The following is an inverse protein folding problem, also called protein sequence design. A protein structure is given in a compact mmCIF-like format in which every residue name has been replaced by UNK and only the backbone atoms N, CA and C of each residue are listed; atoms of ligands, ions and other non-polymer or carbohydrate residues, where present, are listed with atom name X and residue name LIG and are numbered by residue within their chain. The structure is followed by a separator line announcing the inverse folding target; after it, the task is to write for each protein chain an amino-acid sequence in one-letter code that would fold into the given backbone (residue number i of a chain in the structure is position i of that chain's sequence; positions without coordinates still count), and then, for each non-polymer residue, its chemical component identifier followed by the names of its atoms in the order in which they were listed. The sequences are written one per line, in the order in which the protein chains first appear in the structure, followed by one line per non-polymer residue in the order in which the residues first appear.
data_IF_690142472787
#
_entry.id   IF_690142472787
#
_cell.length_a   1.000
_cell.length_b   1.000
_cell.length_c   1.000
_cell.angle_alpha   90.00
_cell.angle_beta   90.00
_cell.angle_gamma   90.00
#
_symmetry.space_group_name_H-M   'P 1'
#
loop_
_entity.id
_entity.type
_entity.pdbx_description
1 polymer ?
#
# COMPACT_ATOMS: atom_id res chain seq x y z
N UNK A 1 24.98 12.15 -49.41
CA UNK A 1 25.28 11.08 -48.11
C UNK A 1 24.50 11.47 -47.45
N UNK A 2 22.77 10.54 -47.94
CA UNK A 2 21.73 10.25 -46.98
C UNK A 2 21.99 9.98 -45.84
N UNK A 3 21.70 9.82 -44.32
CA UNK A 3 21.71 8.89 -43.30
C UNK A 3 20.90 8.05 -43.63
N UNK A 4 21.88 6.82 -43.08
CA UNK A 4 21.80 5.47 -43.03
C UNK A 4 20.68 5.43 -42.24
N UNK A 5 19.25 4.93 -42.18
CA UNK A 5 18.34 4.75 -41.30
C UNK A 5 18.40 2.98 -40.86
N UNK A 6 19.61 3.45 -39.84
CA UNK A 6 19.77 2.13 -39.15
C UNK A 6 18.43 1.24 -38.62
N UNK A 7 18.27 0.13 -39.45
CA UNK A 7 17.28 -0.54 -39.57
C UNK A 7 16.93 -1.35 -37.89
N UNK A 8 16.31 -0.54 -37.16
CA UNK A 8 15.76 -1.30 -35.56
C UNK A 8 15.55 -2.64 -35.73
N UNK A 9 16.38 -3.38 -34.67
CA UNK A 9 16.25 -5.19 -34.62
C UNK A 9 14.88 -4.76 -33.96
N UNK A 10 14.06 -6.02 -34.60
CA UNK A 10 12.53 -6.26 -33.83
C UNK A 10 12.57 -6.12 -32.11
N UNK A 11 13.93 -6.79 -32.01
CA UNK A 11 13.79 -6.36 -30.10
C UNK A 11 14.25 -5.75 -29.33
N UNK A 12 14.76 -4.69 -30.38
CA UNK A 12 14.84 -3.09 -30.15
C UNK A 12 13.66 -2.57 -30.22
N UNK A 13 12.60 -2.52 -31.35
CA UNK A 13 11.64 -2.12 -31.15
C UNK A 13 10.73 -2.83 -30.31
N UNK A 14 10.17 -4.04 -29.77
CA UNK A 14 9.71 -4.34 -29.38
C UNK A 14 9.75 -4.05 -27.87
N UNK A 15 11.05 -3.92 -27.07
CA UNK A 15 11.20 -3.16 -26.03
C UNK A 15 11.45 -1.68 -26.14
N UNK A 16 11.11 -0.92 -26.95
CA UNK A 16 11.03 0.57 -27.10
C UNK A 16 9.43 0.64 -27.14
N UNK A 17 8.57 -0.37 -28.01
CA UNK A 17 6.81 -0.17 -27.63
C UNK A 17 6.63 -0.69 -26.02
N UNK A 18 7.17 -1.61 -25.48
CA UNK A 18 6.95 -2.54 -23.81
C UNK A 18 7.61 -0.93 -23.09
N UNK A 19 8.31 -0.31 -23.17
CA UNK A 19 8.55 0.74 -22.51
C UNK A 19 7.65 2.01 -22.81
N UNK A 20 7.16 2.55 -23.89
CA UNK A 20 5.91 3.24 -24.22
C UNK A 20 4.84 2.74 -23.47
N UNK A 21 4.41 1.69 -23.39
CA UNK A 21 3.13 1.18 -22.69
C UNK A 21 3.78 1.47 -21.05
N UNK A 22 4.56 0.95 -20.42
CA UNK A 22 4.84 0.92 -19.16
C UNK A 22 5.86 2.60 -18.79
N UNK A 23 4.89 3.31 -19.88
CA UNK A 23 5.22 4.76 -18.89
C UNK A 23 4.75 5.20 -18.21
N UNK A 24 5.91 6.17 -17.38
CA UNK A 24 5.12 7.22 -15.97
C UNK A 24 3.96 7.33 -16.00
N UNK A 25 3.69 8.37 -17.09
CA UNK A 25 2.15 8.57 -17.34
C UNK A 25 1.25 7.70 -17.89
N UNK A 26 1.01 6.59 -18.40
CA UNK A 26 0.37 5.17 -17.84
C UNK A 26 0.06 4.89 -16.75
N UNK A 27 1.41 5.02 -16.40
CA UNK A 27 0.67 4.39 -14.45
C UNK A 27 -0.14 5.34 -13.97
N UNK A 28 0.62 6.69 -13.78
CA UNK A 28 -0.45 7.42 -13.03
C UNK A 28 -2.01 8.07 -13.29
N UNK A 29 -2.05 7.67 -15.07
CA UNK A 29 -3.55 8.10 -15.49
C UNK A 29 -4.43 6.31 -15.04
N UNK A 30 -3.54 5.66 -15.08
CA UNK A 30 -3.79 4.17 -14.68
C UNK A 30 -4.76 4.21 -13.11
N UNK A 31 -3.91 4.68 -12.22
CA UNK A 31 -3.93 5.10 -10.69
C UNK A 31 -5.14 6.09 -10.83
N UNK A 32 -5.29 6.96 -11.55
CA UNK A 32 -6.05 7.66 -11.35
C UNK A 32 -7.48 7.35 -11.80
N UNK A 33 -8.13 6.88 -13.30
CA UNK A 33 -8.94 6.18 -13.44
C UNK A 33 -9.61 4.86 -12.68
N UNK A 34 -8.67 3.84 -11.61
CA UNK A 34 -8.73 2.87 -10.59
C UNK A 34 -9.48 3.90 -9.72
N UNK A 35 -8.97 5.18 -9.38
CA UNK A 35 -9.55 5.84 -7.80
C UNK A 35 -11.12 6.07 -8.70
N UNK A 36 -11.60 6.33 -9.25
CA UNK A 36 -12.89 6.97 -9.51
C UNK A 36 -13.75 5.84 -9.54
N UNK A 37 -12.80 4.01 -9.50
CA UNK A 37 -14.33 3.47 -8.72
C UNK A 37 -13.92 3.38 -7.54
N UNK A 38 -13.16 3.39 -6.92
CA UNK A 38 -12.88 3.39 -5.14
C UNK A 38 -13.60 4.72 -4.34
N UNK A 39 -13.58 5.56 -4.53
CA UNK A 39 -14.61 6.90 -4.95
C UNK A 39 -15.98 6.34 -4.91
N UNK A 40 -16.35 5.97 -5.72
CA UNK A 40 -17.84 5.46 -6.65
C UNK A 40 -18.49 4.45 -5.33
N UNK A 41 -17.37 3.62 -5.03
CA UNK A 41 -17.60 2.40 -3.92
C UNK A 41 -17.56 2.90 -2.34
N UNK A 42 -16.63 3.76 -2.17
CA UNK A 42 -16.35 4.90 -1.05
C UNK A 42 -18.28 5.59 -0.42
N UNK A 43 -18.59 5.85 -1.85
CA UNK A 43 -19.99 6.84 -1.85
C UNK A 43 -21.21 5.44 -1.65
N UNK A 44 -21.24 4.53 -1.72
CA UNK A 44 -22.23 3.67 -0.99
C UNK A 44 -22.26 2.87 0.19
N UNK A 45 -21.05 3.13 0.60
CA UNK A 45 -21.62 3.12 2.39
C UNK A 45 -20.60 4.44 3.10
N UNK A 46 -21.24 5.61 3.24
CA UNK A 46 -20.56 6.69 3.37
C UNK A 46 -19.67 6.55 5.23
N UNK A 47 -20.69 6.20 5.79
CA UNK A 47 -20.33 5.93 6.72
C UNK A 47 -19.40 4.92 7.28
N UNK A 48 -18.87 4.40 6.78
CA UNK A 48 -17.62 3.04 6.66
C UNK A 48 -16.84 3.57 6.66
N UNK A 49 -15.69 3.18 7.39
CA UNK A 49 -14.19 4.04 7.31
C UNK A 49 -13.50 3.28 5.98
N UNK A 50 -12.68 3.98 4.59
CA UNK A 50 -12.29 3.71 3.97
C UNK A 50 -10.48 3.73 4.47
N UNK A 51 -10.10 2.70 4.07
CA UNK A 51 -8.68 1.98 4.24
C UNK A 51 -7.75 1.94 3.52
N UNK A 52 -6.46 2.67 3.41
CA UNK A 52 -5.08 2.08 2.41
C UNK A 52 -4.50 1.25 2.84
N UNK A 53 -4.22 -0.03 2.28
CA UNK A 53 -3.32 -1.10 2.10
C UNK A 53 -1.85 -0.43 2.09
N UNK A 54 -1.25 -0.22 2.79
CA UNK A 54 -0.07 0.50 2.55
C UNK A 54 0.85 -0.32 0.99
N UNK A 55 1.66 0.50 0.37
CA UNK A 55 2.24 -0.03 -0.74
C UNK A 55 1.60 0.76 -1.47
N UNK A 56 0.35 -0.13 -1.96
CA UNK A 56 -0.39 -0.55 -3.54
C UNK A 56 -1.36 0.64 -3.01
N UNK A 57 -1.73 -0.03 -1.86
CA UNK A 57 -3.52 1.12 -2.29
C UNK A 57 -3.27 2.61 -1.63
N UNK A 58 -2.24 3.15 -0.86
CA UNK A 58 -2.38 4.37 -1.17
C UNK A 58 -2.52 5.20 -2.25
N UNK A 59 -1.82 4.61 -3.33
CA UNK A 59 -2.12 5.34 -4.99
C UNK A 59 -3.32 5.39 -5.29
N UNK A 60 -4.35 4.80 -4.90
CA UNK A 60 -5.40 4.32 -5.26
C UNK A 60 -6.88 5.60 -4.45
N UNK A 61 -5.93 6.29 -3.24
CA UNK A 61 -7.06 6.67 -2.17
C UNK A 61 -6.54 7.70 -2.32
N UNK A 62 -7.06 9.24 -2.51
CA UNK A 62 -7.12 10.42 -2.44
C UNK A 62 -7.07 11.19 -1.16
N UNK A 63 -5.90 11.52 -1.13
CA UNK A 63 -5.21 12.42 0.69
C UNK A 63 -6.11 12.60 1.49
N UNK A 64 -7.57 13.33 0.82
CA UNK A 64 -8.65 13.73 1.76
C UNK A 64 -10.13 12.86 2.20
N UNK A 65 -10.07 11.54 1.62
CA UNK A 65 -10.67 10.36 1.31
C UNK A 65 -10.53 9.07 2.34
N UNK A 66 -9.19 8.95 2.80
CA UNK A 66 -9.02 7.64 3.55
C UNK A 66 -9.18 8.35 5.01
N UNK A 67 -9.14 6.72 5.69
CA UNK A 67 -9.05 7.66 7.06
C UNK A 67 -8.05 6.67 7.99
N UNK A 68 -7.54 5.93 7.78
CA UNK A 68 -6.45 5.01 8.31
C UNK A 68 -5.71 4.26 7.17
N UNK A 69 -4.68 4.18 7.26
CA UNK A 69 -4.03 2.65 6.77
C UNK A 69 -3.69 1.62 6.91
N UNK A 70 -3.69 0.82 6.73
CA UNK A 70 -3.29 -0.74 6.63
C UNK A 70 -2.43 -1.58 6.69
N UNK A 71 -1.97 -2.69 6.98
CA UNK A 71 -0.46 -3.32 6.48
C UNK A 71 -0.72 -5.23 6.31
N UNK A 72 -1.54 -5.35 5.70
CA UNK A 72 -1.73 -7.11 4.97
C UNK A 72 -0.78 -6.96 4.07
N UNK A 73 0.27 -8.13 4.14
CA UNK A 73 1.14 -8.54 3.04
C UNK A 73 0.41 -9.52 2.32
N UNK A 74 0.82 -9.68 0.87
CA UNK A 74 0.31 -10.80 0.11
C UNK A 74 1.13 -12.44 0.44
N UNK A 75 2.39 -12.31 0.86
CA UNK A 75 3.26 -13.39 1.30
C UNK A 75 3.23 -14.02 2.04
N UNK A 76 2.00 -13.20 3.31
CA UNK A 76 1.53 -14.10 4.46
C UNK A 76 0.56 -14.88 3.87
N UNK A 77 -0.09 -15.14 2.61
CA UNK A 77 -0.99 -15.73 1.90
C UNK A 77 -0.73 -16.49 1.07
N UNK A 78 0.73 -16.48 0.50
CA UNK A 78 0.64 -17.24 -0.36
C UNK A 78 0.65 -19.19 -0.23
N UNK A 79 0.24 -19.74 -1.36
CA UNK A 79 0.06 -20.95 -1.39
C UNK A 79 1.10 -21.47 -0.79
N UNK A 80 1.30 -22.32 0.14
CA UNK A 80 2.12 -23.30 0.95
C UNK A 80 3.11 -22.87 1.71
N UNK A 81 2.79 -21.30 1.95
CA UNK A 81 3.44 -20.53 2.80
C UNK A 81 2.44 -19.16 3.78
N UNK A 82 1.19 -20.19 3.64
CA UNK A 82 0.57 -19.51 4.65
C UNK A 82 0.97 -19.16 6.25
N UNK A 83 1.16 -17.44 6.90
CA UNK A 83 1.82 -17.26 7.68
C UNK A 83 0.53 -16.30 8.69
N UNK A 84 0.89 -15.89 10.21
CA UNK A 84 -0.09 -15.42 10.90
C UNK A 84 1.20 -14.83 11.52
N UNK A 85 1.09 -13.04 11.30
CA UNK A 85 2.47 -12.24 11.49
C UNK A 85 1.90 -11.81 13.22
N UNK A 86 2.22 -11.78 13.87
CA UNK A 86 2.25 -11.40 15.60
C UNK A 86 2.91 -10.37 15.75
N UNK A 87 3.64 -9.70 14.81
CA UNK A 87 4.40 -8.28 14.96
C UNK A 87 3.38 -6.93 13.85
N UNK A 88 2.40 -7.45 12.97
CA UNK A 88 2.10 -6.69 12.01
C UNK A 88 0.20 -7.35 12.57
N UNK A 89 0.09 -6.82 13.37
CA UNK A 89 -1.57 -7.73 14.16
C UNK A 89 -2.34 -6.42 13.15
N UNK A 90 -2.62 -5.56 12.86
CA UNK A 90 -3.42 -4.52 12.42
C UNK A 90 -4.85 -4.34 13.33
N UNK A 91 -4.28 -4.11 14.16
CA UNK A 91 -5.65 -4.58 15.72
C UNK A 91 -6.52 -3.26 15.67
N UNK A 92 -5.83 -2.02 15.13
CA UNK A 92 -6.54 -1.03 14.82
C UNK A 92 -7.52 -1.10 13.84
N UNK A 93 -7.87 -1.69 12.69
CA UNK A 93 -8.55 -1.83 11.79
C UNK A 93 -9.63 -3.07 12.48
N UNK A 94 -9.49 -3.61 12.89
CA UNK A 94 -10.51 -4.26 13.83
C UNK A 94 -11.10 -3.15 15.22
N UNK A 95 -10.55 -2.59 15.40
CA UNK A 95 -11.32 -1.11 16.74
C UNK A 95 -11.72 -0.54 15.54
N UNK A 96 -11.36 0.22 14.11
CA UNK A 96 -12.10 1.47 13.45
C UNK A 96 -13.50 0.27 13.17
N UNK A 97 -13.50 -0.75 12.68
CA UNK A 97 -14.50 -2.02 12.01
C UNK A 97 -15.55 -1.71 13.22
N UNK A 98 -15.22 -2.26 14.55
CA UNK A 98 -15.56 -2.25 15.60
C UNK A 98 -17.04 -0.76 16.21
N UNK A 99 -16.22 0.03 15.82
CA UNK A 99 -17.05 1.10 16.32
C UNK A 99 -17.46 1.81 15.04
N UNK A 100 -17.25 1.43 14.03
CA UNK A 100 -17.77 2.50 12.75
C UNK A 100 -18.72 1.41 11.91
N UNK A 101 -19.32 -0.07 12.61
CA UNK A 101 -20.30 -1.05 12.22
C UNK A 101 -19.36 -1.68 10.89
N UNK A 102 -17.92 -1.59 10.73
CA UNK A 102 -17.55 -2.32 9.25
C UNK A 102 -16.40 -1.22 9.00
N UNK A 103 -15.89 -1.73 8.05
CA UNK A 103 -14.80 -0.77 7.16
C UNK A 103 -14.38 -1.17 5.87
N UNK A 104 -13.67 -0.76 4.55
CA UNK A 104 -13.14 -0.39 3.86
C UNK A 104 -11.84 -0.41 3.28
N UNK A 105 -11.03 -1.93 2.80
CA UNK A 105 -9.83 -1.78 2.62
C UNK A 105 -9.59 -2.05 1.09
N UNK A 106 -8.69 -0.64 0.45
CA UNK A 106 -8.50 -0.50 -0.97
C UNK A 106 -6.93 -1.10 -1.32
N UNK A 107 -6.86 -1.82 -2.01
CA UNK A 107 -5.70 -2.29 -2.53
C UNK A 107 -5.88 -2.67 -3.96
N UNK A 108 -4.81 -3.53 -4.53
CA UNK A 108 -4.71 -3.42 -6.16
C UNK A 108 -4.01 -5.02 -6.40
N UNK A 109 -3.85 -5.37 -7.85
CA UNK A 109 -3.18 -6.48 -8.10
C UNK A 109 -2.67 -6.81 -9.47
N UNK A 110 -1.63 -6.67 -9.96
CA UNK A 110 -1.47 -6.23 -11.49
C UNK A 110 -2.32 -7.45 -11.77
N UNK A 111 -1.92 -7.29 -13.86
CA UNK A 111 -2.78 -8.39 -14.73
C UNK A 111 -2.58 -9.57 -14.40
N UNK A 112 -3.55 -10.58 -14.29
CA UNK A 112 -4.06 -11.84 -14.45
C UNK A 112 -4.85 -12.50 -13.14
N UNK A 113 -4.52 -11.37 -11.63
CA UNK A 113 -5.85 -11.57 -10.80
C UNK A 113 -6.50 -10.77 -10.39
N UNK A 114 -7.77 -11.28 -9.75
CA UNK A 114 -8.51 -10.26 -9.37
C UNK A 114 -8.54 -9.75 -8.17
N UNK A 115 -7.58 -10.35 -7.68
CA UNK A 115 -7.62 -9.95 -5.80
C UNK A 115 -5.92 -10.19 -5.67
N UNK A 116 -5.68 -9.26 -4.88
CA UNK A 116 -4.06 -9.55 -4.33
C UNK A 116 -4.70 -10.81 -3.38
N UNK A 117 -3.49 -11.66 -2.79
CA UNK A 117 -3.15 -12.50 -2.06
C UNK A 117 -3.27 -12.17 -0.30
N UNK A 118 -3.06 -10.90 -0.78
CA UNK A 118 -3.40 -9.94 1.10
C UNK A 118 -5.45 -10.60 1.51
N UNK A 119 -5.65 -9.95 0.01
CA UNK A 119 -7.63 -9.79 -0.07
C UNK A 119 -7.72 -10.97 0.10
N UNK A 120 -7.49 -12.28 -0.56
CA UNK A 120 -8.15 -13.37 -1.04
C UNK A 120 -7.95 -14.59 0.37
N UNK A 121 -6.63 -14.36 0.87
CA UNK A 121 -6.34 -15.12 1.86
C UNK A 121 -5.69 -14.87 3.54
N UNK A 122 -5.18 -13.48 3.15
CA UNK A 122 -4.15 -13.47 4.54
C UNK A 122 -5.08 -12.57 5.48
N UNK A 123 -5.87 -11.79 5.01
CA UNK A 123 -7.32 -10.69 5.54
C UNK A 123 -8.39 -11.77 6.11
N UNK A 124 -8.76 -12.82 5.14
CA UNK A 124 -9.55 -13.74 6.11
C UNK A 124 -9.08 -14.59 6.99
N UNK A 125 -7.99 -15.23 6.62
CA UNK A 125 -7.27 -15.84 7.72
C UNK A 125 -6.95 -14.84 9.07
N UNK A 126 -6.84 -13.77 8.86
CA UNK A 126 -6.59 -12.63 10.26
C UNK A 126 -8.48 -12.33 10.80
N UNK A 127 -9.14 -12.09 10.05
CA UNK A 127 -10.80 -12.06 10.61
C UNK A 127 -10.98 -13.65 11.14
N UNK A 128 -10.69 -14.54 10.89
CA UNK A 128 -11.19 -15.90 11.47
C UNK A 128 -10.11 -16.13 12.87
N UNK A 129 -9.22 -15.84 13.02
CA UNK A 129 -8.17 -15.94 14.38
C UNK A 129 -8.33 -15.03 15.09
N UNK A 130 -9.21 -13.64 14.54
CA UNK A 130 -9.65 -12.43 15.89
C UNK A 130 -11.20 -13.03 16.16
N UNK A 131 -12.09 -13.84 15.71
CA UNK A 131 -12.73 -14.01 16.05
C UNK A 131 -12.83 -14.86 17.09
N UNK A 132 -12.20 -15.85 16.53
CA UNK A 132 -11.35 -17.74 17.45
C UNK A 132 -10.87 -17.14 18.87
N UNK A 133 -9.76 -15.80 18.79
CA UNK A 133 -9.55 -15.17 20.09
C UNK A 133 -10.44 -14.32 20.49
N UNK A 134 -11.14 -14.09 19.97
CA UNK A 134 -12.44 -13.21 21.05
C UNK A 134 -13.49 -14.16 21.76
N UNK A 135 -13.81 -15.42 21.04
CA UNK A 135 -14.78 -16.14 21.27
C UNK A 135 -14.09 -16.92 22.75
N UNK A 136 -12.65 -17.47 22.51
CA UNK A 136 -11.82 -17.59 23.45
C UNK A 136 -11.65 -17.01 24.97
N UNK A 137 -11.84 -15.77 24.70
CA UNK A 137 -11.44 -14.73 25.40
C UNK A 137 -12.71 -14.35 26.52
N UNK A 138 -13.99 -14.53 25.91
CA UNK A 138 -15.28 -14.44 26.87
C UNK A 138 -15.54 -16.02 27.17
N UNK A 139 -15.24 -16.55 26.68
CA UNK A 139 -15.16 -18.13 27.08
C UNK A 139 -14.62 -18.66 28.30
N UNK A 140 -13.42 -17.50 28.78
CA UNK A 140 -12.54 -18.15 29.83
C UNK A 140 -12.85 -16.90 30.84
N UNK A 141 -13.48 -16.09 30.50
CA UNK A 141 -13.96 -15.06 31.39
C UNK A 141 -15.32 -15.07 31.93
N UNK A 142 -16.42 -15.96 31.10
CA UNK A 142 -17.96 -15.84 31.30
C UNK A 142 -17.45 -17.29 32.60
N UNK A 143 -16.20 -18.21 32.80
CA UNK A 143 -16.37 -19.22 33.65
C UNK A 143 -15.86 -18.52 35.26
N UNK A 144 -15.39 -17.65 35.14
CA UNK A 144 -15.04 -16.82 36.38
C UNK A 144 -15.43 -16.11 37.16
N UNK A 145 -16.83 -15.79 36.89
CA UNK A 145 -18.00 -15.01 37.34
C UNK A 145 -19.01 -15.91 37.72
N UNK A 146 -18.55 -17.20 37.62
CA UNK A 146 -20.18 -18.16 38.06
C UNK A 146 -19.14 -19.16 38.90
N UNK A 147 -18.58 -18.92 39.99
CA UNK A 147 -18.41 -19.81 41.14
C UNK A 147 -19.60 -20.32 42.18
N UNK A 148 -20.63 -19.49 40.95
CA UNK A 148 -21.91 -20.09 42.46
C UNK A 148 -22.51 -21.32 41.72
N UNK A 149 -22.50 -22.16 42.27
CA UNK A 149 -22.65 -24.28 41.99
C UNK A 149 -23.89 -23.61 41.36
N UNK A 150 -23.71 -24.27 40.05
CA UNK A 150 -25.18 -25.20 39.33
C UNK A 150 -24.84 -26.64 38.79
N UNK A 151 -24.94 -27.39 39.34
CA UNK A 151 -25.07 -28.83 38.81
C UNK A 151 -25.45 -29.16 37.25
N UNK A 152 -24.51 -28.78 36.26
CA UNK A 152 -25.19 -29.60 34.81
C UNK A 152 -25.57 -30.83 35.02
N UNK A 153 -26.92 -31.04 34.89
CA UNK A 153 -27.42 -32.58 34.34
C UNK A 153 -27.49 -32.16 32.77
N UNK A 154 -26.30 -33.50 32.51
CA UNK A 154 -26.86 -33.88 30.77
C UNK A 154 -27.99 -34.46 30.70
N UNK A 155 -28.68 -33.72 29.92
CA UNK A 155 -29.66 -34.58 29.41
C UNK A 155 -29.27 -35.67 28.38
N UNK A 156 -29.28 -37.13 27.94
CA UNK A 156 -29.00 -38.13 27.56
C UNK A 156 -30.53 -37.63 26.54
N UNK A 157 -30.51 -37.30 25.21
CA UNK A 157 -31.19 -37.23 24.02
C UNK A 157 -30.77 -37.15 22.70
N UNK A 158 -30.77 -38.46 21.70
CA UNK A 158 -29.96 -39.39 21.14
C UNK A 158 -30.39 -38.54 19.94
N UNK A 159 -30.80 -37.61 19.38
CA UNK A 159 -30.99 -36.84 18.05
C UNK A 159 -30.13 -35.81 17.61
N UNK A 160 -29.47 -36.16 16.74
CA UNK A 160 -28.45 -35.14 16.46
C UNK A 160 -29.17 -33.56 16.04
N UNK A 161 -29.59 -32.81 16.74
CA UNK A 161 -29.14 -31.61 16.31
C UNK A 161 -29.02 -29.96 17.24
N UNK A 162 -27.83 -29.73 17.54
CA UNK A 162 -27.25 -28.89 18.20
C UNK A 162 -28.06 -27.56 18.31
N UNK A 163 -29.06 -26.78 18.63
CA UNK A 163 -29.48 -26.03 18.65
C UNK A 163 -29.98 -25.59 20.05
N UNK A 164 -28.78 -25.80 21.10
CA UNK A 164 -28.73 -25.08 22.41
C UNK A 164 -27.78 -24.02 22.73
N UNK A 165 -28.08 -23.06 22.81
CA UNK A 165 -27.58 -21.58 23.44
C UNK A 165 -26.26 -21.38 23.63
N UNK A 166 -25.23 -21.39 23.23
CA UNK A 166 -24.09 -21.10 22.96
C UNK A 166 -23.74 -19.81 22.01
N UNK A 167 -23.35 -18.90 22.47
CA UNK A 167 -23.12 -17.73 21.49
C UNK A 167 -22.93 -17.97 19.82
N UNK A 168 -23.83 -16.73 19.50
CA UNK A 168 -24.31 -16.97 17.79
C UNK A 168 -22.84 -16.11 17.45
N UNK A 169 -21.46 -16.63 17.50
CA UNK A 169 -20.36 -15.61 17.41
C UNK A 169 -19.76 -16.89 16.25
N UNK A 170 -19.50 -16.36 14.77
CA UNK A 170 -18.94 -17.35 13.73
C UNK A 170 -17.24 -16.96 13.73
N UNK A 171 -17.37 -18.27 13.79
CA UNK A 171 -15.08 -18.22 14.55
C UNK A 171 -15.32 -19.21 12.75
N UNK A 172 -15.52 -19.32 11.53
CA UNK A 172 -15.66 -20.68 10.54
C UNK A 172 -14.56 -19.70 9.55
N UNK A 173 -14.15 -20.09 8.33
CA UNK A 173 -12.84 -19.40 7.66
C UNK A 173 -13.60 -18.88 6.53
N UNK A 174 -13.79 -17.61 6.38
CA UNK A 174 -14.46 -17.39 4.62
C UNK A 174 -13.65 -17.07 3.93
N UNK A 175 -13.21 -17.93 3.21
CA UNK A 175 -12.32 -17.65 2.05
C UNK A 175 -13.05 -17.24 0.94
N UNK A 176 -12.83 -16.61 -0.56
CA UNK A 176 -13.53 -16.51 -1.55
C UNK A 176 -13.65 -17.49 -2.51
N UNK A 177 -14.91 -17.70 -3.12
CA UNK A 177 -14.76 -18.92 -4.01
C UNK A 177 -14.01 -19.36 -5.12
N UNK A 178 -12.82 -18.60 -5.34
CA UNK A 178 -11.71 -18.98 -6.04
C UNK A 178 -10.44 -19.55 -5.80
N UNK A 179 -10.97 -19.83 -3.97
CA UNK A 179 -9.47 -20.20 -3.43
C UNK A 179 -10.11 -21.37 -2.94
N UNK A 180 -9.36 -22.60 -3.64
CA UNK A 180 -9.93 -23.88 -3.24
C UNK A 180 -10.20 -24.56 -2.06
N UNK A 181 -11.17 -25.62 -1.77
CA UNK A 181 -11.35 -26.40 -0.56
C UNK A 181 -10.00 -26.99 0.06
N UNK A 182 -9.69 -27.45 -0.80
CA UNK A 182 -8.07 -28.17 -0.71
C UNK A 182 -7.44 -27.12 0.13
N UNK A 183 -7.39 -26.03 -0.33
CA UNK A 183 -6.26 -24.64 0.03
C UNK A 183 -6.97 -24.58 1.46
N UNK A 184 -8.07 -24.30 1.49
CA UNK A 184 -8.90 -23.86 3.07
C UNK A 184 -8.98 -24.77 3.95
N UNK A 185 -8.89 -25.90 3.99
CA UNK A 185 -8.85 -27.53 4.83
C UNK A 185 -7.42 -27.61 5.47
N UNK A 186 -6.23 -26.85 4.30
CA UNK A 186 -4.60 -27.07 4.93
C UNK A 186 -4.80 -25.62 5.29
N UNK A 187 -5.41 -24.75 5.55
CA UNK A 187 -5.30 -23.15 6.24
C UNK A 187 -5.73 -23.83 7.87
N UNK A 188 -6.86 -24.27 7.39
CA UNK A 188 -8.38 -24.63 8.95
C UNK A 188 -7.11 -25.44 9.76
N UNK A 189 -5.96 -26.53 9.39
CA UNK A 189 -5.64 -27.40 10.23
C UNK A 189 -4.14 -26.44 10.88
N UNK A 190 -4.00 -24.74 10.34
CA UNK A 190 -3.34 -24.45 10.87
C UNK A 190 -3.59 -22.77 11.99
N UNK A 191 -4.87 -22.76 12.06
CA UNK A 191 -5.79 -21.73 12.21
C UNK A 191 -5.48 -22.02 13.99
N UNK A 192 -5.41 -23.26 14.69
CA UNK A 192 -5.48 -23.16 16.38
C UNK A 192 -4.23 -22.68 16.51
N UNK A 193 -3.38 -23.38 16.29
CA UNK A 193 -1.99 -22.40 15.99
C UNK A 193 -1.44 -21.21 16.18
N UNK A 194 -2.52 -20.62 15.14
CA UNK A 194 -2.29 -19.15 14.94
C UNK A 194 -3.18 -18.35 15.65
N UNK A 195 -4.32 -18.84 16.45
CA UNK A 195 -5.02 -18.37 17.58
C UNK A 195 -4.10 -18.34 18.86
N UNK A 196 -3.52 -19.64 18.91
CA UNK A 196 -2.95 -19.55 20.27
C UNK A 196 -1.55 -18.24 19.98
N UNK A 197 -1.08 -18.18 18.79
CA UNK A 197 -0.05 -17.59 18.82
C UNK A 197 -0.20 -16.02 19.00
N UNK A 198 -1.59 -15.46 18.64
CA UNK A 198 -2.52 -14.00 18.90
C UNK A 198 -2.16 -14.08 20.55
N UNK A 199 -2.97 -14.95 21.25
CA UNK A 199 -3.32 -14.67 22.33
C UNK A 199 -2.28 -14.78 23.48
N UNK A 200 -1.02 -15.18 23.54
CA UNK A 200 0.03 -15.49 23.75
C UNK A 200 1.02 -14.56 23.57
N UNK A 201 0.70 -13.55 22.36
CA UNK A 201 1.67 -12.70 22.12
C UNK A 201 1.66 -10.69 22.54
N UNK A 202 0.87 -11.26 23.84
CA UNK A 202 0.08 -9.85 24.34
C UNK A 202 -0.84 -9.17 24.00
N UNK A 203 -1.42 -9.63 22.64
CA UNK A 203 -2.39 -8.16 21.75
C UNK A 203 -3.82 -8.27 22.83
N UNK A 204 -3.79 -6.51 22.92
CA UNK A 204 -5.35 -6.28 23.62
C UNK A 204 -6.52 -6.81 22.94
N UNK A 205 -6.52 -8.16 23.57
CA UNK A 205 -7.67 -8.99 22.86
C UNK A 205 -9.47 -8.46 23.66
N UNK A 206 -9.15 -7.97 25.39
CA UNK A 206 -9.81 -7.67 25.79
C UNK A 206 -10.75 -6.10 25.36
N UNK A 207 -9.91 -5.28 24.72
CA UNK A 207 -11.04 -4.04 24.23
C UNK A 207 -11.57 -4.52 23.20
N UNK A 208 -11.30 -5.16 22.53
CA UNK A 208 -11.64 -5.62 21.00
C UNK A 208 -12.88 -6.11 21.15
N UNK A 209 -12.57 -7.40 22.50
CA UNK A 209 -13.96 -8.03 22.76
C UNK A 209 -15.10 -7.22 23.35
N UNK A 210 -14.59 -6.03 23.46
CA UNK A 210 -16.08 -5.22 24.24
C UNK A 210 -16.63 -4.76 23.56
N UNK A 211 -15.93 -3.86 22.15
CA UNK A 211 -16.12 -3.34 21.41
C UNK A 211 -16.96 -3.79 20.24
N UNK A 212 -16.28 -5.22 19.68
CA UNK A 212 -16.96 -5.77 18.73
C UNK A 212 -18.11 -6.80 19.08
N UNK A 213 -19.59 -5.83 18.63
CA UNK A 213 -20.42 -6.82 18.44
C UNK A 213 -21.04 -7.93 17.86
N UNK A 214 -20.15 -8.10 16.48
CA UNK A 214 -20.87 -8.94 15.67
C UNK A 214 -19.60 -9.21 15.43
N UNK A 215 -19.24 -10.81 14.63
CA UNK A 215 -18.18 -11.44 14.29
C UNK A 215 -17.59 -10.98 12.91
N UNK A 216 -16.02 -10.36 12.93
CA UNK A 216 -15.62 -9.53 11.43
C UNK A 216 -15.62 -10.66 10.11
N UNK A 217 -16.00 -10.55 9.37
CA UNK A 217 -16.23 -10.78 7.78
C UNK A 217 -15.70 -10.10 6.80
N UNK A 218 -15.11 -10.91 6.17
CA UNK A 218 -14.58 -10.49 4.58
C UNK A 218 -15.70 -10.47 3.35
N UNK A 219 -15.95 -9.01 2.44
CA UNK A 219 -16.59 -9.21 1.51
C UNK A 219 -15.50 -8.76 0.40
N UNK A 220 -16.06 -9.08 -1.04
CA UNK A 220 -14.90 -8.92 -2.04
C UNK A 220 -15.41 -8.26 -3.19
N UNK A 221 -15.17 -7.00 -3.32
CA UNK A 221 -15.70 -5.93 -4.49
C UNK A 221 -14.79 -6.18 -5.50
N UNK A 222 -14.74 -6.09 -6.56
CA UNK A 222 -13.61 -5.60 -7.53
C UNK A 222 -14.64 -4.53 -8.90
N UNK A 223 -14.48 -4.25 -9.80
CA UNK A 223 -15.09 -3.27 -10.93
C UNK A 223 -15.56 -4.58 -11.78
N UNK A 224 -15.49 -6.03 -11.55
CA UNK A 224 -16.64 -6.17 -12.22
C UNK A 224 -17.54 -7.17 -11.63
N UNK A 225 -17.70 -6.79 -9.94
CA UNK A 225 -18.80 -7.10 -9.17
C UNK A 225 -19.81 -6.06 -9.54
N UNK A 226 -20.89 -6.99 -10.04
CA UNK A 226 -22.14 -6.07 -10.69
C UNK A 226 -23.11 -5.87 -8.89
N UNK A 227 -22.86 -4.80 -8.17
CA UNK A 227 -23.50 -4.46 -7.21
C UNK A 227 -24.35 -4.04 -7.18
N UNK A 228 -25.10 -3.01 -8.67
CA UNK A 228 -25.78 -2.43 -9.00
C UNK A 228 -27.46 -2.40 -9.27
N UNK A 229 -27.30 -4.24 -9.44
CA UNK A 229 -28.34 -4.77 -9.82
C UNK A 229 -29.40 -5.04 -8.59
N UNK A 230 -29.22 -5.16 -7.08
CA UNK A 230 -30.24 -5.45 -6.29
C UNK A 230 -29.34 -4.35 -4.80
N UNK A 231 -31.04 -3.76 -4.53
CA UNK A 231 -30.55 -2.77 -3.74
C UNK A 231 -29.24 -3.04 -2.80
N UNK A 232 -28.58 -1.49 -2.17
CA UNK A 232 -27.70 -1.92 -1.86
C UNK A 232 -27.56 -2.35 -0.12
N UNK A 233 -26.94 -3.69 0.62
CA UNK A 233 -28.00 -4.06 2.01
C UNK A 233 -27.29 -2.71 2.59
N UNK A 234 -28.11 -2.18 3.85
CA UNK A 234 -27.33 -1.74 5.15
C UNK A 234 -26.56 -2.20 5.50
N UNK A 235 -24.92 -2.05 6.01
CA UNK A 235 -24.36 -2.63 6.50
C UNK A 235 -24.85 -3.10 7.93
N UNK A 236 -25.71 -2.48 8.45
CA UNK A 236 -26.24 -2.59 9.94
C UNK A 236 -27.18 -3.86 10.14
N UNK A 237 -27.45 -4.23 8.66
CA UNK A 237 -28.52 -5.41 8.65
C UNK A 237 -27.52 -6.69 8.22
N UNK A 238 -26.65 -6.75 8.84
CA UNK A 238 -26.02 -7.93 8.56
C UNK A 238 -25.46 -8.55 10.07
N UNK A 239 -25.41 -10.07 10.30
CA UNK A 239 -24.94 -10.87 11.31
C UNK A 239 -23.64 -10.35 11.71
N UNK A 240 -22.87 -10.01 10.86
CA UNK A 240 -21.32 -10.08 10.58
C UNK A 240 -20.90 -8.44 10.60
N UNK A 241 -19.89 -8.02 11.48
CA UNK A 241 -19.24 -6.91 10.83
C UNK A 241 -18.25 -6.82 9.54
N UNK A 242 -18.83 -6.24 8.67
CA UNK A 242 -18.37 -6.33 7.29
C UNK A 242 -17.22 -5.63 7.26
N UNK A 243 -15.79 -6.45 6.78
CA UNK A 243 -14.39 -6.09 6.12
C UNK A 243 -14.62 -5.78 4.66
N UNK A 244 -15.01 -4.74 3.56
CA UNK A 244 -15.31 -4.89 2.19
C UNK A 244 -13.99 -4.53 1.75
N UNK A 245 -13.53 -5.68 0.89
CA UNK A 245 -12.36 -5.61 0.13
C UNK A 245 -11.88 -5.47 -0.83
N UNK A 246 -11.87 -4.10 -1.47
CA UNK A 246 -12.12 -2.94 -2.44
C UNK A 246 -10.73 -3.70 -3.54
N UNK A 247 -10.63 -4.20 -4.73
CA UNK A 247 -9.09 -4.58 -5.70
C UNK A 247 -9.88 -3.05 -6.32
N UNK A 248 -9.00 -2.53 -6.41
CA UNK A 248 -8.73 -1.26 -7.50
C UNK A 248 -8.75 -0.76 -8.92
N UNK A 249 -8.13 -2.27 -8.94
CA UNK A 249 -7.76 -2.04 -10.56
C UNK A 249 -8.66 -3.02 -11.53
N UNK A 250 -9.17 -3.27 -12.27
CA UNK A 250 -9.83 -4.18 -13.92
C UNK A 250 -8.50 -5.05 -13.78
N UNK A 251 -9.17 -6.50 -13.69
CA UNK A 251 -8.32 -7.57 -13.70
C UNK A 251 -7.95 -7.90 -15.73
N UNK A 252 -9.12 -7.05 -16.15
CA UNK A 252 -9.45 -7.61 -17.96
C UNK A 252 -8.15 -7.47 -18.37
N UNK A 253 -7.65 -8.44 -18.83
CA UNK A 253 -6.47 -8.98 -19.68
C UNK A 253 -6.04 -7.92 -20.91
N UNK A 254 -7.14 -7.46 -21.71
CA UNK A 254 -7.38 -6.87 -23.08
C UNK A 254 -6.46 -5.75 -22.90
N UNK A 255 -5.55 -5.59 -23.70
CA UNK A 255 -5.06 -3.70 -24.48
C UNK A 255 -5.86 -3.21 -24.29
N UNK A 256 -6.41 -1.99 -23.64
CA UNK A 256 -7.29 -1.30 -23.55
C UNK A 256 -6.26 -0.26 -23.39
N UNK A 257 -5.91 0.58 -25.30
CA UNK A 257 -5.30 1.54 -25.30
C UNK A 257 -7.13 2.83 -25.13
N UNK A 258 -6.75 3.17 -24.19
CA UNK A 258 -7.83 4.18 -23.43
C UNK A 258 -7.49 5.60 -24.11
N UNK A 259 -8.88 5.89 -24.90
CA UNK A 259 -8.35 7.21 -25.14
C UNK A 259 -9.46 8.41 -24.75
N UNK A 260 -9.19 8.86 -24.13
CA UNK A 260 -9.82 10.98 -23.99
C UNK A 260 -9.82 11.71 -25.14
N UNK A 261 -10.40 13.07 -25.11
CA UNK A 261 -11.05 13.97 -25.74
C UNK A 261 -9.38 14.68 -26.56
N UNK A 262 -8.24 14.09 -25.62
CA UNK A 262 -6.77 15.31 -25.73
C UNK A 262 -5.84 14.12 -25.71
N UNK A 263 -5.99 12.74 -25.37
CA UNK A 263 -4.43 11.70 -24.94
C UNK A 263 -4.88 10.11 -25.05
N UNK A 264 -4.27 9.44 -25.68
CA UNK A 264 -4.47 8.18 -25.96
C UNK A 264 -3.41 7.54 -24.89
N UNK A 265 -3.69 6.51 -24.20
CA UNK A 265 -2.54 6.11 -23.08
C UNK A 265 -2.71 4.16 -22.95
N UNK A 266 -2.18 3.88 -22.39
CA UNK A 266 -2.17 2.60 -22.18
C UNK A 266 -2.58 1.77 -20.92
N UNK A 267 -3.75 1.32 -20.56
CA UNK A 267 -4.26 0.96 -19.25
C UNK A 267 -3.31 -0.26 -18.24
N UNK A 268 -2.64 -0.19 -17.06
CA UNK A 268 -1.90 -0.58 -16.66
C UNK A 268 -2.55 -0.95 -15.28
N UNK A 269 -3.06 -2.23 -15.04
CA UNK A 269 -3.92 -3.03 -13.88
C UNK A 269 -2.19 -3.41 -12.64
N UNK A 270 -2.69 -2.18 -11.83
CA UNK A 270 -2.34 -2.47 -10.43
C UNK A 270 -0.66 -1.95 -10.89
N UNK A 271 -0.87 -0.59 -11.38
CA UNK A 271 0.17 0.17 -11.61
C UNK A 271 0.37 1.17 -10.19
N UNK A 272 -0.40 0.77 -8.62
CA UNK A 272 0.23 1.63 -7.62
C UNK A 272 1.55 0.35 -7.11
N UNK A 273 1.62 -0.65 -7.67
CA UNK A 273 2.39 -1.70 -7.45
C UNK A 273 4.09 -1.67 -8.11
N UNK A 274 4.87 -1.89 -7.27
CA UNK A 274 6.25 -2.00 -7.66
C UNK A 274 6.65 -0.43 -8.13
N UNK A 275 6.17 0.88 -7.22
CA UNK A 275 6.35 2.20 -7.33
C UNK A 275 7.60 2.77 -7.57
N UNK A 276 8.76 1.62 -7.09
CA UNK A 276 10.05 2.37 -6.70
C UNK A 276 10.60 1.75 -8.70
N UNK A 277 10.23 1.34 -9.02
CA UNK A 277 10.52 1.31 -10.93
C UNK A 277 10.24 1.91 -11.54
N UNK A 278 9.04 2.88 -11.19
CA UNK A 278 8.53 3.93 -12.09
C UNK A 278 8.63 5.37 -11.34
N UNK A 279 7.67 5.29 -10.42
CA UNK A 279 7.71 6.81 -9.75
C UNK A 279 8.96 7.53 -9.50
N UNK A 280 10.07 7.68 -9.04
CA UNK A 280 11.12 8.28 -9.70
C UNK A 280 10.93 9.46 -8.36
N UNK A 281 10.80 9.26 -7.41
CA UNK A 281 10.53 9.63 -5.87
C UNK A 281 9.18 10.44 -5.57
N UNK A 282 8.10 10.08 -6.88
CA UNK A 282 6.58 11.16 -6.29
C UNK A 282 6.04 9.87 -5.48
N UNK A 283 5.67 10.49 -4.38
CA UNK A 283 4.85 10.05 -3.52
C UNK A 283 3.27 9.88 -3.94
N UNK A 284 2.80 8.88 -3.19
CA UNK A 284 1.06 8.81 -3.40
C UNK A 284 0.39 10.35 -3.27
N UNK A 285 0.90 10.56 -1.81
CA UNK A 285 0.70 12.44 -1.13
C UNK A 285 0.49 13.35 -2.39
N UNK A 286 1.97 13.23 -3.01
CA UNK A 286 2.35 14.32 -3.74
C UNK A 286 1.88 14.31 -5.05
N UNK A 287 1.50 13.21 -5.08
CA UNK A 287 0.70 12.81 -6.87
C UNK A 287 -0.94 13.29 -6.57
N UNK A 288 -1.73 13.27 -5.63
CA UNK A 288 -2.89 13.55 -5.03
C UNK A 288 -3.09 15.36 -4.82
N UNK A 289 -2.29 15.23 -4.27
CA UNK A 289 -1.74 17.12 -4.50
C UNK A 289 -1.54 18.07 -5.93
N UNK A 290 -1.04 16.90 -6.63
CA UNK A 290 -0.88 17.65 -8.50
C UNK A 290 -1.63 16.72 -9.33
N UNK A 291 -2.74 16.18 -9.06
CA UNK A 291 -2.87 14.73 -9.54
C UNK A 291 -3.45 15.77 -11.10
N UNK A 292 -5.00 16.44 -10.83
CA UNK A 292 -5.18 17.14 -12.06
C UNK A 292 -4.31 17.88 -13.17
N UNK A 293 -3.00 18.95 -12.08
CA UNK A 293 -2.11 19.20 -13.51
C UNK A 293 -1.37 18.20 -14.10
N UNK A 294 -0.76 17.28 -13.62
CA UNK A 294 -0.39 16.35 -13.67
C UNK A 294 -0.72 15.41 -15.16
N UNK A 295 -2.04 15.01 -15.19
CA UNK A 295 -2.60 14.35 -16.05
C UNK A 295 -3.31 15.19 -17.29
N UNK A 296 -3.21 16.38 -16.57
CA UNK A 296 -4.11 17.32 -17.96
C UNK A 296 -2.54 17.53 -18.73
N UNK A 297 -1.44 17.66 -18.54
CA UNK A 297 -0.11 18.07 -18.87
C UNK A 297 0.00 16.36 -20.05
N UNK A 298 -0.55 15.88 -20.23
CA UNK A 298 -0.11 14.41 -21.46
C UNK A 298 0.97 13.67 -21.02
N UNK A 299 1.74 12.81 -22.06
CA UNK A 299 2.31 11.99 -22.05
C UNK A 299 3.73 12.92 -22.17
N UNK A 300 4.11 13.52 -23.02
CA UNK A 300 5.34 14.37 -23.17
C UNK A 300 5.60 15.35 -22.00
N UNK A 301 4.87 16.10 -21.77
CA UNK A 301 5.41 16.64 -20.20
C UNK A 301 4.98 16.32 -18.66
N UNK A 302 4.81 15.07 -18.85
CA UNK A 302 4.30 14.42 -17.64
C UNK A 302 5.68 13.91 -17.04
N UNK A 303 6.59 13.59 -17.31
CA UNK A 303 8.43 13.51 -17.09
C UNK A 303 8.80 14.61 -16.56
N UNK A 304 8.82 15.78 -16.64
CA UNK A 304 9.24 17.46 -16.73
C UNK A 304 8.43 17.83 -15.55
N UNK A 305 6.90 17.58 -15.46
CA UNK A 305 6.40 17.62 -14.24
C UNK A 305 6.59 16.87 -12.90
N UNK A 306 6.27 15.87 -13.18
CA UNK A 306 6.66 15.12 -11.99
C UNK A 306 8.30 15.53 -11.34
N UNK A 307 9.42 15.58 -12.48
CA UNK A 307 10.43 15.91 -11.70
C UNK A 307 10.68 17.22 -11.17
N UNK A 308 10.00 18.65 -11.63
CA UNK A 308 9.74 19.72 -10.89
C UNK A 308 9.08 19.80 -9.62
N UNK A 309 7.72 18.82 -10.00
CA UNK A 309 6.99 18.64 -8.49
C UNK A 309 7.73 17.80 -7.51
N UNK A 310 8.59 16.91 -7.53
CA UNK A 310 9.21 15.85 -6.31
C UNK A 310 10.87 16.90 -6.17
N UNK A 311 11.29 17.70 -7.17
CA UNK A 311 12.38 18.76 -6.36
C UNK A 311 12.06 19.60 -5.83
N UNK A 312 10.76 20.10 -5.91
CA UNK A 312 10.32 21.22 -5.18
C UNK A 312 10.11 21.49 -3.91
N UNK A 313 9.12 19.74 -3.60
CA UNK A 313 9.35 19.24 -2.44
C UNK A 313 10.59 18.91 -1.66
N UNK A 314 11.31 18.15 -2.38
CA UNK A 314 12.98 17.87 -1.99
C UNK A 314 13.00 19.40 -1.29
N UNK A 315 13.15 20.38 -1.97
CA UNK A 315 14.04 21.98 -1.87
C UNK A 315 13.08 22.12 -0.81
N UNK A 316 11.85 22.26 -0.59
CA UNK A 316 10.97 22.50 0.86
C UNK A 316 10.96 22.29 2.15
N UNK A 317 11.36 20.57 1.84
CA UNK A 317 11.59 19.94 3.37
C UNK A 317 12.86 19.98 3.76
N UNK A 318 14.04 20.55 2.81
CA UNK A 318 15.26 20.78 3.20
C UNK A 318 15.42 21.95 4.09
N UNK A 319 14.87 22.93 3.24
CA UNK A 319 14.23 24.24 4.27
C UNK A 319 13.62 24.26 5.16
N UNK A 320 12.84 23.24 5.28
CA UNK A 320 12.85 23.14 7.16
C UNK A 320 13.58 22.39 7.94
N UNK A 321 15.04 21.73 7.50
CA UNK A 321 15.66 20.95 8.24
C UNK A 321 15.35 19.44 8.20
N UNK A 322 14.13 19.34 6.80
CA UNK A 322 14.08 17.86 7.38
C UNK A 322 15.02 16.87 6.48
N UNK A 323 15.66 15.93 6.70
CA UNK A 323 16.90 14.91 6.56
C UNK A 323 16.24 14.37 4.95
N UNK A 324 16.89 15.19 3.50
CA UNK A 324 16.11 15.03 2.27
C UNK A 324 17.60 13.89 2.01
N UNK A 325 17.08 12.90 1.44
CA UNK A 325 18.12 12.41 0.59
C UNK A 325 19.34 13.03 -1.13
N UNK A 326 20.14 13.40 -0.42
CA UNK A 326 21.11 13.56 -1.90
C UNK A 326 21.31 12.69 -2.79
N UNK A 327 20.79 13.57 -4.08
CA UNK A 327 21.49 12.38 -5.11
C UNK A 327 22.98 12.54 -5.50
N UNK A 328 23.73 11.36 -4.94
CA UNK A 328 25.10 11.47 -5.37
C UNK A 328 25.11 10.80 -6.69
N UNK A 329 25.64 11.67 -7.33
CA UNK A 329 26.08 11.39 -8.47
C UNK A 329 27.45 10.50 -8.12
N UNK A 330 27.82 9.36 -8.61
CA UNK A 330 29.28 8.77 -8.55
C UNK A 330 29.64 8.57 -10.15
N UNK A 331 30.48 9.08 -9.73
CA UNK A 331 31.35 9.29 -11.27
C UNK A 331 31.98 7.83 -11.23
N UNK A 332 31.14 7.39 -12.92
CA UNK A 332 32.16 6.39 -13.45
C UNK A 332 33.62 6.41 -14.02
N UNK A 333 34.75 6.26 -13.04
CA UNK A 333 35.91 6.42 -13.64
C UNK A 333 36.07 6.20 -14.88
N UNK A 334 36.13 7.28 -15.73
CA UNK A 334 36.52 7.06 -17.03
C UNK A 334 38.38 6.93 -17.16
N UNK A 335 37.99 5.77 -17.78
CA UNK A 335 39.83 5.36 -17.87
C UNK A 335 40.56 6.79 -18.79
N UNK A 336 41.39 7.20 -18.01
CA UNK A 336 42.52 7.70 -18.83
C UNK A 336 43.07 7.51 -20.49
N UNK A 337 42.63 8.85 -20.88
CA UNK A 337 42.86 9.09 -22.41
C UNK A 337 43.34 10.40 -22.53
N UNK A 338 44.65 10.75 -22.50
CA UNK A 338 45.51 11.83 -22.49
C UNK A 338 44.75 12.74 -22.74
N UNK A 339 45.19 14.12 -22.32
CA UNK A 339 45.42 15.33 -22.79
C UNK A 339 44.65 16.17 -23.95
N UNK A 340 43.47 16.71 -23.78
CA UNK A 340 43.19 18.22 -24.37
C UNK A 340 42.58 19.15 -23.00
N UNK A 341 43.54 20.62 -23.02
CA UNK A 341 43.03 21.26 -22.33
C UNK A 341 41.61 21.96 -23.00
N UNK A 342 40.63 22.01 -21.94
CA UNK A 342 39.12 22.88 -21.74
C UNK A 342 39.70 24.04 -21.28
N UNK A 343 40.60 25.44 -21.55
CA UNK A 343 40.42 26.20 -21.14
C UNK A 343 39.57 27.33 -22.00
N UNK A 344 38.64 26.71 -22.72
CA UNK A 344 37.39 27.81 -22.94
C UNK A 344 36.37 27.15 -23.29
N UNK A 345 35.24 27.82 -22.23
CA UNK A 345 33.88 28.01 -22.40
C UNK A 345 33.11 28.95 -21.98
N UNK A 346 32.81 30.27 -22.14
CA UNK A 346 31.74 30.69 -20.96
C UNK A 346 32.25 31.33 -19.48
N UNK A 347 33.55 32.06 -19.86
CA UNK A 347 33.30 33.92 -19.13
C UNK A 347 32.09 34.67 -19.79
N UNK A 348 30.93 34.67 -18.95
CA UNK A 348 30.00 36.04 -18.58
C UNK A 348 30.68 37.03 -17.76
N UNK A 349 30.97 37.90 -17.44
CA UNK A 349 30.97 39.00 -16.78
C UNK A 349 29.70 39.42 -15.94
N UNK A 350 30.34 39.72 -14.91
CA UNK A 350 29.04 40.60 -13.45
C UNK A 350 30.22 40.70 -12.47
N UNK A 351 30.15 41.90 -12.38
CA UNK A 351 31.53 42.86 -11.66
C UNK A 351 31.02 43.19 -10.06
N UNK A 352 31.82 42.27 -9.26
CA UNK A 352 31.66 43.23 -7.95
C UNK A 352 31.33 42.48 -6.81
N UNK A 353 31.67 41.45 -5.85
CA UNK A 353 31.37 41.53 -4.56
C UNK A 353 32.82 40.49 -3.46
N UNK A 354 33.34 41.48 -2.87
CA UNK A 354 34.95 40.98 -2.41
C UNK A 354 34.60 39.57 -1.23
N UNK A 355 35.58 38.76 -1.29
CA UNK A 355 35.64 37.79 -1.02
C UNK A 355 36.36 37.73 0.49
N UNK A 356 35.52 36.88 1.67
CA UNK A 356 36.40 36.13 2.48
C UNK A 356 35.66 35.05 2.88
N UNK A 357 36.36 34.04 2.66
CA UNK A 357 36.51 32.96 3.44
C UNK A 357 35.51 31.87 4.12
N UNK A 358 35.52 30.91 3.28
CA UNK A 358 35.52 29.47 3.88
C UNK A 358 35.31 28.45 2.70
N UNK A 359 35.77 27.26 2.63
CA UNK A 359 35.47 26.29 1.04
C UNK A 359 34.18 25.54 1.33
N UNK A 360 33.24 25.57 0.50
CA UNK A 360 32.60 25.26 0.05
C UNK A 360 31.93 25.85 -1.34
N UNK A 361 32.67 25.73 -2.04
CA UNK A 361 32.60 26.16 -3.59
C UNK A 361 31.40 25.69 -4.12
N UNK A 362 30.29 26.19 -4.41
CA UNK A 362 28.72 26.00 -4.57
C UNK A 362 29.14 26.72 -5.95
N UNK A 363 29.29 25.66 -7.06
CA UNK A 363 28.72 26.39 -8.32
C UNK A 363 27.53 26.33 -9.05
N UNK A 364 27.10 27.09 -9.52
CA UNK A 364 25.64 26.78 -10.36
C UNK A 364 25.82 26.63 -11.54
N UNK A 365 25.12 25.51 -12.34
CA UNK A 365 24.75 25.10 -13.58
C UNK A 365 23.45 26.24 -14.12
N UNK A 366 24.05 27.56 -14.69
CA UNK A 366 23.34 28.02 -15.56
C UNK A 366 21.52 28.13 -15.43
N UNK A 367 21.19 27.97 -16.71
CA UNK A 367 19.52 28.19 -17.17
C UNK A 367 18.76 26.92 -16.22
N UNK A 368 19.51 26.07 -15.52
CA UNK A 368 18.76 24.46 -15.30
C UNK A 368 18.46 24.58 -13.26
N UNK A 369 18.98 25.90 -12.64
CA UNK A 369 18.97 26.21 -11.48
C UNK A 369 19.39 25.12 -10.51
N UNK A 370 20.18 24.32 -11.10
CA UNK A 370 21.05 23.60 -10.09
C UNK A 370 22.41 23.86 -9.93
N UNK A 371 22.67 23.49 -8.67
CA UNK A 371 24.18 23.96 -7.75
C UNK A 371 24.87 22.83 -7.39
N UNK A 372 26.06 22.76 -7.78
CA UNK A 372 27.17 21.77 -7.35
C UNK A 372 28.21 22.60 -6.87
N UNK A 373 28.24 21.50 -5.32
CA UNK A 373 29.16 21.86 -4.61
C UNK A 373 29.81 20.98 -4.40
N UNK A 374 31.39 20.90 -3.92
CA UNK A 374 32.14 19.76 -3.48
C UNK A 374 32.08 19.21 -2.03
N UNK A 375 31.25 18.27 -1.54
CA UNK A 375 30.80 17.27 -0.57
C UNK A 375 31.96 17.47 0.19
N UNK A 376 33.03 17.87 0.99
CA UNK A 376 34.30 17.61 2.39
C UNK A 376 33.56 15.97 2.81
N UNK A 377 34.33 14.85 2.08
CA UNK A 377 34.16 13.58 2.22
C UNK A 377 33.95 13.67 4.03
N UNK A 378 33.31 13.39 4.55
CA UNK A 378 33.30 13.08 5.87
C UNK A 378 33.81 11.75 6.32
N UNK A 379 34.74 11.46 6.57
CA UNK A 379 35.86 10.46 7.26
C UNK A 379 35.00 9.47 8.08
N UNK A 380 34.34 8.90 8.00
CA UNK A 380 33.99 8.18 8.81
C UNK A 380 34.75 7.59 10.00
N UNK A 381 34.62 8.50 11.14
CA UNK A 381 35.18 8.22 12.53
C UNK A 381 33.80 6.93 12.99
N UNK A 382 34.76 5.65 13.12
CA UNK A 382 34.20 4.79 13.91
C UNK A 382 35.28 4.81 15.26
N UNK A 383 34.21 5.41 16.12
CA UNK A 383 34.51 4.91 17.52
C UNK A 383 33.62 4.41 17.93
N UNK A 384 33.67 3.52 19.40
CA UNK A 384 33.13 1.91 20.04
C UNK A 384 32.21 2.93 20.90
N UNK A 385 31.14 1.97 21.45
CA UNK A 385 30.28 1.72 22.62
C UNK A 385 31.01 2.17 24.15
N UNK A 386 30.32 3.13 24.77
CA UNK A 386 30.24 2.77 25.98
C UNK A 386 28.98 3.12 26.41
N UNK A 387 28.50 2.39 27.35
CA UNK A 387 27.46 2.44 28.61
C UNK A 387 27.69 3.72 29.32
N UNK A 388 26.94 4.89 29.20
CA UNK A 388 26.39 5.35 31.02
C UNK A 388 24.87 6.12 30.90
N UNK A 389 24.26 5.47 31.88
CA UNK A 389 22.87 6.73 32.51
C UNK A 389 23.44 7.94 32.53
N UNK A 390 22.78 8.78 32.61
CA UNK A 390 22.03 9.89 33.69
C UNK A 390 20.54 10.51 33.37
N UNK A 391 19.47 10.62 34.05
CA UNK A 391 18.44 11.40 34.51
C UNK A 391 19.11 12.72 35.44
N UNK A 392 18.03 13.83 35.01
CA UNK A 392 17.78 15.01 35.40
C UNK A 392 18.15 16.09 34.63
N UNK A 393 17.43 17.20 34.33
CA UNK A 393 15.96 17.58 35.54
C UNK A 393 15.07 17.65 34.91
#
# INVERSE_FOLDING_TARGET
MEPSTERLSIYKAARSIKKMDNSLYNALRSIYDDSIFVLEIGQLWPELPLLANLRCGLWYTPNNKFHSTCYFKSTDGHYSNWSFNTSRLNLHVAQIAAHRGGCMIIDSTRKGKRFPDSMSKTIPIWTCVLNRAIRNYWMRHSFVGDSAEKEFKEPIDATGDISGNGSCWDCSLHFPLWVSDTEKALVENRLEGWTNDLETCGADIASLALFLKKPLRPLWISQRTVIWLNEVPEYDSWDFTPIILVSASSSTCNFHQRTTSEFSWTYIAGAGDDEESWARGLSPELFWKHAYDIISSGPNLCNQKVADIVEKNRVYQSQRGEVTPQVSIKQKAVQSCDELSCSSILLVNGDDVDASTSDSSVSWLGSTNLAVGASQSGTIISTPSLLTEFCQI
#
